data_IF_977772588240
#
_entry.id   IF_977772588240
#
_cell.length_a   1.000
_cell.length_b   1.000
_cell.length_c   1.000
_cell.angle_alpha   90.00
_cell.angle_beta   90.00
_cell.angle_gamma   90.00
#
_symmetry.space_group_name_H-M   'P 1'
#
loop_
_entity.id
_entity.type
_entity.pdbx_description
1 polymer ?
#
# COMPACT_ATOMS: atom_id res chain seq x y z
N UNK A 1 12.12 -55.82 -37.19
CA UNK A 1 12.05 -54.09 -37.37
C UNK A 1 12.85 -53.66 -35.88
N UNK A 2 13.47 -53.14 -35.67
CA UNK A 2 15.03 -52.45 -35.51
C UNK A 2 13.64 -51.49 -34.10
N UNK A 3 13.94 -51.65 -33.13
CA UNK A 3 13.57 -50.30 -32.31
C UNK A 3 14.82 -49.35 -32.09
N UNK A 4 14.16 -47.92 -32.66
CA UNK A 4 15.23 -47.08 -32.38
C UNK A 4 14.76 -45.93 -30.93
N UNK A 5 15.32 -46.45 -29.86
CA UNK A 5 15.27 -45.57 -29.07
C UNK A 5 16.02 -44.37 -28.88
N UNK A 6 15.44 -43.09 -29.20
CA UNK A 6 16.17 -41.78 -29.25
C UNK A 6 16.07 -41.07 -28.06
N UNK A 7 17.43 -41.37 -27.74
CA UNK A 7 17.34 -40.82 -26.18
C UNK A 7 17.65 -39.27 -25.80
N UNK A 8 16.76 -38.66 -25.49
CA UNK A 8 16.93 -37.07 -24.85
C UNK A 8 17.66 -36.96 -23.93
N UNK A 9 18.84 -36.30 -23.95
CA UNK A 9 19.45 -35.56 -23.18
C UNK A 9 18.88 -34.21 -22.43
N UNK A 10 18.36 -34.78 -21.56
CA UNK A 10 18.31 -33.05 -20.46
C UNK A 10 19.23 -32.70 -20.25
N UNK A 11 19.62 -31.67 -21.05
CA UNK A 11 20.71 -30.94 -20.44
C UNK A 11 20.60 -29.37 -18.99
N UNK A 12 20.14 -30.26 -17.61
CA UNK A 12 19.71 -29.43 -16.70
C UNK A 12 20.61 -28.26 -16.41
N UNK A 13 20.23 -26.95 -16.46
CA UNK A 13 21.07 -25.99 -16.75
C UNK A 13 20.53 -25.81 -15.05
N UNK A 14 21.74 -26.18 -14.15
CA UNK A 14 21.59 -25.45 -12.68
C UNK A 14 22.00 -23.72 -12.81
N UNK A 15 20.94 -23.08 -12.89
CA UNK A 15 21.41 -21.33 -12.71
C UNK A 15 21.88 -21.45 -11.42
N UNK A 16 23.25 -21.65 -11.17
CA UNK A 16 23.68 -21.30 -9.39
C UNK A 16 23.46 -19.69 -9.74
N UNK A 17 22.02 -19.14 -9.32
CA UNK A 17 22.06 -17.96 -9.09
C UNK A 17 22.79 -17.07 -7.69
N UNK A 18 24.38 -16.68 -8.16
CA UNK A 18 25.17 -16.23 -7.08
C UNK A 18 24.64 -15.30 -6.30
N UNK A 19 24.21 -15.24 -4.62
CA UNK A 19 23.98 -14.06 -4.44
C UNK A 19 24.55 -12.43 -4.49
N UNK A 20 23.51 -12.08 -5.48
CA UNK A 20 23.95 -10.67 -5.74
C UNK A 20 24.19 -9.62 -4.85
N UNK A 21 25.60 -9.26 -4.50
CA UNK A 21 26.36 -8.97 -3.16
C UNK A 21 25.40 -7.74 -3.60
N UNK A 22 24.48 -6.87 -2.45
CA UNK A 22 23.67 -5.92 -2.13
C UNK A 22 24.73 -4.77 -3.12
N UNK A 23 24.65 -3.39 -3.73
CA UNK A 23 25.30 -2.59 -4.40
C UNK A 23 24.62 -1.45 -3.76
N UNK A 24 25.23 -0.78 -3.47
CA UNK A 24 24.94 0.95 -2.99
C UNK A 24 23.55 1.29 -4.14
N UNK A 25 22.22 2.06 -3.87
CA UNK A 25 21.32 1.85 -4.33
C UNK A 25 19.97 0.41 -5.03
N UNK A 26 20.95 -0.22 -4.29
CA UNK A 26 19.67 -1.50 -4.74
C UNK A 26 18.82 -1.48 -3.71
N UNK A 27 17.37 -1.14 -3.96
CA UNK A 27 16.37 -1.95 -3.36
C UNK A 27 16.61 -2.54 -1.97
N UNK A 28 15.86 -2.77 -0.82
CA UNK A 28 15.70 -3.66 -0.07
C UNK A 28 14.75 -4.84 -0.37
N UNK A 29 14.55 -5.82 0.13
CA UNK A 29 14.02 -7.36 0.00
C UNK A 29 13.22 -7.12 0.83
N UNK A 30 12.27 -7.89 0.46
CA UNK A 30 10.95 -8.38 1.07
C UNK A 30 9.82 -7.48 1.16
N UNK A 31 9.05 -6.91 2.11
CA UNK A 31 7.75 -5.83 2.57
C UNK A 31 8.72 -4.58 2.48
N UNK A 32 10.12 -4.32 2.64
CA UNK A 32 10.74 -3.17 3.31
C UNK A 32 10.59 -2.06 1.79
N UNK A 33 10.03 -1.40 1.36
CA UNK A 33 10.66 -0.22 0.61
C UNK A 33 11.73 0.43 0.89
N UNK A 34 12.49 0.93 0.30
CA UNK A 34 13.50 1.84 0.12
C UNK A 34 14.76 1.37 -0.33
N UNK A 35 16.18 1.62 -0.60
CA UNK A 35 17.34 1.29 -1.26
C UNK A 35 18.49 1.32 -0.22
N UNK A 36 19.31 0.57 -0.29
CA UNK A 36 20.63 0.66 0.87
C UNK A 36 21.46 1.90 -0.47
N UNK A 37 21.71 3.38 0.94
CA UNK A 37 22.14 3.89 1.01
C UNK A 37 23.60 4.03 0.18
N UNK A 38 23.50 5.36 -0.62
CA UNK A 38 24.48 5.62 -2.27
C UNK A 38 26.27 5.56 -1.44
N UNK A 39 26.06 6.55 0.02
CA UNK A 39 26.97 6.68 0.45
C UNK A 39 27.32 6.89 2.10
N UNK A 40 28.34 6.61 2.58
CA UNK A 40 28.79 6.44 3.86
C UNK A 40 28.08 7.67 4.59
N UNK A 41 27.60 8.88 4.26
CA UNK A 41 27.22 10.45 4.81
C UNK A 41 25.52 9.86 4.70
N UNK A 42 24.98 9.56 3.45
CA UNK A 42 23.94 9.70 3.68
C UNK A 42 23.46 7.79 4.37
N UNK A 43 24.08 6.82 4.48
CA UNK A 43 24.36 5.99 5.71
C UNK A 43 23.59 6.70 7.18
N UNK A 44 24.85 7.34 7.71
CA UNK A 44 25.12 7.78 8.71
C UNK A 44 24.04 9.05 9.10
N UNK A 45 23.35 9.47 8.15
CA UNK A 45 22.34 10.76 8.39
C UNK A 45 21.22 9.69 8.33
N UNK A 46 20.60 9.05 7.51
CA UNK A 46 19.37 7.79 7.47
C UNK A 46 19.80 6.80 8.88
N UNK A 47 20.22 6.19 9.31
CA UNK A 47 20.58 5.34 10.46
C UNK A 47 20.28 6.72 12.03
N UNK A 48 20.88 7.85 11.68
CA UNK A 48 21.21 8.63 13.14
C UNK A 48 19.25 9.38 13.31
N UNK A 49 18.68 9.65 12.14
CA UNK A 49 17.45 9.83 12.22
C UNK A 49 16.56 8.83 12.98
N UNK A 50 16.79 6.91 11.93
CA UNK A 50 15.77 5.92 12.36
C UNK A 50 15.99 5.62 14.05
N UNK A 51 17.47 5.72 14.15
CA UNK A 51 17.72 5.48 15.72
C UNK A 51 17.28 6.42 16.87
N UNK A 52 17.50 7.39 16.24
CA UNK A 52 16.66 8.66 17.05
C UNK A 52 14.70 9.12 17.00
N UNK A 53 14.16 8.59 15.87
CA UNK A 53 13.09 8.18 15.66
C UNK A 53 12.46 7.27 16.83
N UNK A 54 12.97 5.42 17.05
CA UNK A 54 13.08 5.20 18.12
C UNK A 54 13.29 5.09 18.95
N UNK A 55 14.01 6.45 19.31
CA UNK A 55 14.14 6.96 21.02
C UNK A 55 13.01 7.70 21.32
N UNK A 56 12.46 8.47 20.20
CA UNK A 56 10.97 8.81 20.07
C UNK A 56 10.09 8.47 20.83
N UNK A 57 9.70 7.55 19.99
CA UNK A 57 8.53 6.58 20.24
C UNK A 57 8.97 5.82 21.69
N UNK A 58 9.94 5.30 22.45
CA UNK A 58 10.35 5.01 23.74
C UNK A 58 10.14 5.85 24.66
N UNK A 59 10.42 7.41 24.35
CA UNK A 59 10.03 8.58 25.28
C UNK A 59 9.05 9.24 25.48
N UNK A 60 8.27 9.36 23.93
CA UNK A 60 6.39 9.63 24.10
C UNK A 60 5.86 8.34 25.08
N UNK A 61 6.27 7.11 24.71
CA UNK A 61 5.23 5.58 25.41
C UNK A 61 5.63 6.08 26.75
N UNK A 62 6.41 6.38 27.35
CA UNK A 62 6.92 6.75 28.93
C UNK A 62 6.13 7.97 29.27
N UNK A 63 5.84 8.94 28.25
CA UNK A 63 4.97 10.12 28.86
C UNK A 63 3.92 9.86 29.25
N UNK A 64 2.77 8.92 27.94
CA UNK A 64 1.73 8.44 28.33
C UNK A 64 1.50 7.58 29.33
N UNK A 65 2.36 6.82 29.50
CA UNK A 65 2.60 5.74 30.48
C UNK A 65 2.39 6.60 32.29
N UNK A 66 3.21 7.92 32.32
CA UNK A 66 3.53 8.63 33.48
C UNK A 66 1.94 9.92 33.58
N UNK A 67 1.46 9.54 32.15
CA UNK A 67 -0.01 10.95 32.39
C UNK A 67 -0.87 9.61 33.11
N UNK A 68 -0.88 8.43 32.81
CA UNK A 68 -2.04 7.39 32.95
C UNK A 68 -2.20 7.04 34.22
N UNK A 69 -0.23 6.49 34.86
CA UNK A 69 -0.39 6.52 36.22
C UNK A 69 -0.62 7.63 37.13
N UNK A 70 -0.21 8.97 37.21
CA UNK A 70 -0.88 10.19 37.36
C UNK A 70 -2.49 10.28 37.86
N UNK A 71 -2.91 9.94 36.52
CA UNK A 71 -4.34 9.91 36.19
C UNK A 71 -5.09 8.78 37.53
N UNK A 72 -4.61 7.79 37.12
CA UNK A 72 -4.69 6.94 37.95
C UNK A 72 -4.75 6.90 39.67
N UNK A 73 -3.23 7.81 40.09
CA UNK A 73 -2.87 7.75 41.28
C UNK A 73 -3.65 9.44 41.84
N UNK A 74 -4.94 10.12 40.94
CA UNK A 74 -5.07 11.52 41.47
C UNK A 74 -3.63 12.18 41.57
N UNK A 75 -2.68 12.13 40.59
CA UNK A 75 -1.45 13.30 40.95
C UNK A 75 -1.85 13.83 39.44
N UNK A 76 -1.00 14.88 39.26
CA UNK A 76 -0.48 15.58 38.28
C UNK A 76 0.72 15.31 37.33
N UNK A 77 0.51 15.05 36.40
CA UNK A 77 1.68 14.85 35.28
C UNK A 77 1.15 16.00 33.96
N UNK A 78 2.62 16.72 33.92
CA UNK A 78 2.67 17.58 32.19
C UNK A 78 3.04 16.61 31.64
N UNK A 79 2.16 16.06 30.83
CA UNK A 79 2.81 15.19 29.81
C UNK A 79 2.82 15.92 28.11
N UNK A 80 2.65 17.28 28.11
CA UNK A 80 2.62 18.11 26.98
C UNK A 80 4.06 18.31 26.99
N UNK A 81 4.68 18.97 28.07
CA UNK A 81 6.07 19.46 28.25
C UNK A 81 6.90 18.36 27.82
N UNK A 82 6.50 17.04 28.77
CA UNK A 82 7.29 15.56 28.62
C UNK A 82 7.28 15.57 26.93
N UNK A 83 6.15 15.48 26.02
CA UNK A 83 6.30 15.14 25.07
C UNK A 83 7.09 16.24 23.93
N UNK A 84 6.77 17.15 24.05
CA UNK A 84 7.18 18.96 23.85
C UNK A 84 9.02 18.65 24.06
N UNK A 85 9.58 18.07 25.25
CA UNK A 85 11.08 17.67 25.58
C UNK A 85 11.55 16.40 24.80
N UNK A 86 10.42 15.63 24.35
CA UNK A 86 11.08 14.24 23.75
C UNK A 86 11.60 14.87 22.13
N UNK A 87 9.98 15.51 21.34
CA UNK A 87 10.53 16.02 20.41
C UNK A 87 11.52 16.75 19.89
N UNK A 88 11.62 18.12 21.08
CA UNK A 88 13.49 18.66 20.82
C UNK A 88 14.37 17.75 20.89
N UNK A 89 14.48 16.94 21.50
CA UNK A 89 15.64 15.92 21.64
C UNK A 89 16.08 14.97 20.30
N UNK A 90 14.61 14.46 19.72
CA UNK A 90 14.79 13.97 18.38
C UNK A 90 15.02 15.17 17.11
N UNK A 91 14.54 16.43 17.36
CA UNK A 91 15.21 17.15 16.42
C UNK A 91 16.42 18.03 16.83
N UNK A 92 16.94 17.83 17.39
CA UNK A 92 18.55 18.56 17.77
C UNK A 92 19.30 17.19 17.23
N UNK A 93 18.60 16.03 17.54
CA UNK A 93 19.65 14.49 16.64
C UNK A 93 19.31 14.98 15.02
N UNK A 94 18.17 15.10 14.75
CA UNK A 94 18.46 15.10 13.61
C UNK A 94 19.01 16.65 13.10
N UNK A 95 19.16 17.82 13.45
CA UNK A 95 19.92 18.50 13.27
C UNK A 95 21.07 18.38 13.25
N UNK A 96 22.17 17.57 13.87
CA UNK A 96 23.24 17.00 13.91
C UNK A 96 23.63 16.32 12.73
N UNK A 97 22.88 15.82 11.69
CA UNK A 97 23.08 15.19 10.39
C UNK A 97 22.17 15.96 9.47
N UNK A 98 21.54 16.88 9.38
CA UNK A 98 20.91 17.40 8.45
C UNK A 98 21.84 17.76 7.36
N UNK A 99 22.85 18.64 7.24
CA UNK A 99 23.58 19.20 6.21
C UNK A 99 24.32 17.66 5.25
N UNK A 100 24.18 16.32 5.67
CA UNK A 100 24.37 15.50 5.19
C UNK A 100 23.33 14.86 4.66
N UNK A 101 22.23 14.57 5.31
CA UNK A 101 20.66 14.17 4.56
C UNK A 101 20.19 14.43 3.64
N UNK A 102 20.48 13.47 2.61
CA UNK A 102 19.03 13.86 1.47
C UNK A 102 17.69 14.68 1.84
N UNK A 103 17.11 15.40 0.86
CA UNK A 103 15.84 16.26 1.01
C UNK A 103 14.70 15.35 1.63
N UNK A 104 14.55 14.19 1.21
CA UNK A 104 13.33 14.06 1.48
C UNK A 104 13.43 13.04 2.62
N UNK A 105 14.51 12.66 3.61
CA UNK A 105 14.28 12.10 4.90
C UNK A 105 13.71 13.25 6.02
N UNK A 106 14.55 14.58 5.65
CA UNK A 106 13.96 15.46 6.67
C UNK A 106 12.40 16.01 6.42
N UNK A 107 11.89 15.75 5.62
CA UNK A 107 10.57 16.08 6.09
C UNK A 107 9.51 15.42 6.30
N UNK A 108 9.77 13.94 6.57
CA UNK A 108 8.41 12.74 6.93
C UNK A 108 8.54 12.74 8.39
N UNK A 109 9.33 13.04 9.12
CA UNK A 109 9.40 12.89 10.98
C UNK A 109 8.07 13.41 11.64
N UNK A 110 6.83 13.57 11.69
CA UNK A 110 5.75 13.81 11.86
C UNK A 110 4.62 12.91 11.57
N UNK A 111 3.82 11.86 12.33
CA UNK A 111 3.53 10.65 12.05
C UNK A 111 3.35 10.30 13.63
N UNK A 112 2.14 10.79 14.13
CA UNK A 112 1.02 9.67 15.09
C UNK A 112 1.10 8.87 15.57
N UNK A 113 1.88 9.34 17.27
CA UNK A 113 2.17 8.54 18.22
C UNK A 113 1.40 8.57 19.30
N UNK A 114 0.34 9.73 19.13
CA UNK A 114 -0.98 9.75 19.52
C UNK A 114 -1.90 9.11 19.93
N UNK A 115 -2.51 8.64 18.22
CA UNK A 115 -3.47 7.50 17.93
C UNK A 115 -2.99 6.44 18.74
N UNK A 116 -1.63 5.95 19.18
CA UNK A 116 -1.28 4.86 19.90
C UNK A 116 -1.68 4.35 21.29
N UNK A 117 -2.06 5.30 22.29
CA UNK A 117 -2.81 5.73 23.24
C UNK A 117 -4.11 4.88 23.67
N UNK A 118 -4.63 4.70 22.57
CA UNK A 118 -5.70 4.47 22.56
C UNK A 118 -6.07 2.89 22.17
N UNK A 119 -4.67 2.22 21.47
CA UNK A 119 -4.60 0.55 21.64
C UNK A 119 -4.05 0.30 23.00
N UNK A 120 -3.25 1.27 23.94
CA UNK A 120 -2.74 0.48 25.33
C UNK A 120 -3.45 0.55 26.21
N UNK A 121 -4.18 1.83 26.60
CA UNK A 121 -4.80 2.01 27.61
C UNK A 121 -6.58 1.98 26.84
N UNK A 122 -7.39 1.86 28.20
CA UNK A 122 -8.87 1.63 28.47
C UNK A 122 -9.63 2.52 27.37
N UNK A 123 -10.94 1.51 26.53
CA UNK A 123 -11.22 2.27 25.40
C UNK A 123 -12.78 2.72 25.16
N UNK A 124 -13.07 3.62 24.39
CA UNK A 124 -14.90 3.93 24.88
C UNK A 124 -15.48 2.93 24.80
N UNK A 125 -15.49 2.18 23.89
CA UNK A 125 -16.40 0.96 24.05
C UNK A 125 -16.32 0.27 25.50
N UNK A 126 -15.28 0.11 26.45
CA UNK A 126 -15.63 -0.27 27.32
C UNK A 126 -15.55 0.57 28.83
N UNK A 127 -15.49 1.90 28.51
CA UNK A 127 -16.11 2.83 29.19
C UNK A 127 -17.84 2.80 29.33
N UNK A 128 -18.22 2.90 28.09
CA UNK A 128 -20.10 2.27 27.30
C UNK A 128 -20.68 1.68 28.25
N UNK A 129 -20.02 0.37 28.84
CA UNK A 129 -20.12 -1.01 29.34
C UNK A 129 -19.88 -1.21 30.60
N UNK A 130 -19.43 0.06 31.51
CA UNK A 130 -19.36 -0.06 32.95
C UNK A 130 -20.34 0.79 33.74
N UNK A 131 -20.66 0.18 34.89
CA UNK A 131 -21.40 1.37 35.63
C UNK A 131 -20.70 0.92 36.91
N UNK A 132 -20.25 1.79 37.70
CA UNK A 132 -19.85 3.78 36.67
C UNK A 132 -19.51 3.64 36.04
N UNK A 133 -19.35 4.52 34.54
CA UNK A 133 -18.15 4.73 33.35
C UNK A 133 -16.98 5.28 34.17
N UNK A 134 -15.90 4.98 33.58
CA UNK A 134 -14.58 5.40 33.91
C UNK A 134 -13.86 6.69 33.09
N UNK A 135 -13.24 7.30 34.12
CA UNK A 135 -12.34 8.78 33.66
C UNK A 135 -11.51 8.62 31.97
N UNK A 136 -11.29 9.82 31.24
CA UNK A 136 -10.73 9.92 30.64
C UNK A 136 -9.11 10.03 30.96
N UNK A 137 -8.14 9.65 30.44
CA UNK A 137 -6.45 9.69 30.31
C UNK A 137 -6.34 10.92 30.65
N UNK A 138 -7.14 11.89 29.72
CA UNK A 138 -6.88 13.53 29.39
C UNK A 138 -8.03 13.77 28.81
N UNK A 139 -8.86 14.44 29.56
CA UNK A 139 -10.49 15.33 29.94
C UNK A 139 -9.67 16.02 28.42
N UNK A 140 -8.43 16.81 28.57
CA UNK A 140 -8.45 18.16 27.23
C UNK A 140 -8.79 17.45 26.10
N UNK A 141 -8.26 16.52 25.60
CA UNK A 141 -9.02 15.51 24.08
C UNK A 141 -8.07 15.11 23.23
N UNK A 142 -6.82 15.26 23.40
CA UNK A 142 -5.58 15.43 22.39
C UNK A 142 -5.04 13.56 22.60
N UNK A 143 -5.45 13.29 24.23
CA UNK A 143 -4.82 11.68 24.20
C UNK A 143 -6.29 10.86 24.10
N UNK A 144 -6.17 10.03 23.40
CA UNK A 144 -6.73 8.48 23.84
C UNK A 144 -6.94 7.85 24.75
N UNK A 145 -7.71 7.68 25.36
CA UNK A 145 -7.84 6.35 26.55
C UNK A 145 -8.07 6.92 27.93
N UNK A 146 -9.12 5.84 28.37
CA UNK A 146 -9.55 5.78 29.63
C UNK A 146 -8.88 5.28 30.46
N UNK A 147 -8.32 5.56 32.44
CA UNK A 147 -8.09 5.51 33.44
C UNK A 147 -8.70 3.62 33.43
N UNK A 148 -7.37 2.63 33.50
CA UNK A 148 -7.86 1.29 34.05
C UNK A 148 -8.52 1.61 35.58
N UNK A 149 -9.21 0.41 35.69
CA UNK A 149 -10.26 0.84 37.36
C UNK A 149 -9.44 0.35 38.32
N UNK A 150 -8.42 -0.59 38.05
CA UNK A 150 -7.47 -1.13 39.07
C UNK A 150 -6.07 -1.16 38.89
N UNK A 151 -5.29 -1.17 39.52
CA UNK A 151 -3.56 -1.41 39.71
C UNK A 151 -3.14 -2.79 39.13
N UNK A 152 -4.15 -3.56 38.46
CA UNK A 152 -3.63 -5.10 37.81
C UNK A 152 -3.91 -4.27 36.20
N UNK A 153 -4.89 -3.69 36.09
CA UNK A 153 -4.93 -3.29 35.15
C UNK A 153 -3.99 -2.09 34.73
N UNK A 154 -3.92 -1.57 35.14
CA UNK A 154 -2.92 -0.24 34.93
C UNK A 154 -1.46 -0.85 34.99
N UNK A 155 -1.29 -1.73 35.67
CA UNK A 155 0.34 -2.35 35.10
C UNK A 155 0.03 -2.75 33.76
N UNK A 156 -0.74 -4.19 33.19
CA UNK A 156 -0.89 -4.67 32.37
C UNK A 156 -0.96 -3.21 30.98
N UNK A 157 -1.95 -2.39 30.95
CA UNK A 157 -1.87 -1.38 30.05
C UNK A 157 -0.25 -0.44 29.99
N UNK A 158 0.44 -0.31 30.55
CA UNK A 158 1.29 0.07 30.82
C UNK A 158 2.47 -0.72 30.13
N UNK A 159 2.73 -2.28 30.63
CA UNK A 159 3.18 -3.26 29.83
C UNK A 159 3.08 -3.35 28.44
N UNK A 160 1.87 -3.63 28.17
CA UNK A 160 1.26 -3.27 26.64
C UNK A 160 2.21 -2.15 26.04
N UNK A 161 1.81 -1.21 26.16
CA UNK A 161 2.45 0.15 25.92
C UNK A 161 4.05 -0.26 25.59
N UNK A 162 4.85 -0.45 26.96
CA UNK A 162 6.01 -0.74 26.75
C UNK A 162 6.53 -1.85 25.95
N UNK A 163 5.54 -2.51 25.87
CA UNK A 163 6.28 -3.85 24.54
C UNK A 163 5.85 -3.03 23.67
N UNK A 164 4.76 -2.57 23.10
CA UNK A 164 4.56 -1.64 21.60
C UNK A 164 5.62 -1.20 21.13
N UNK A 165 6.16 0.14 22.16
CA UNK A 165 7.60 0.76 21.70
C UNK A 165 8.51 0.46 21.67
N UNK A 166 8.86 -1.29 22.62
CA UNK A 166 9.70 -1.92 22.40
C UNK A 166 9.93 -2.44 20.73
N UNK A 167 9.01 -3.03 20.37
CA UNK A 167 8.49 -4.01 18.65
C UNK A 167 9.41 -2.43 17.85
N UNK A 168 8.23 -1.57 17.91
CA UNK A 168 8.71 -0.60 17.10
C UNK A 168 10.33 -0.47 17.38
N UNK A 169 10.89 0.22 17.81
CA UNK A 169 11.97 0.26 18.47
C UNK A 169 13.47 -0.87 17.82
N UNK A 170 12.59 -2.10 18.18
CA UNK A 170 13.35 -3.57 17.40
C UNK A 170 13.39 -3.29 15.66
N UNK A 171 12.09 -3.31 15.27
CA UNK A 171 12.02 -3.01 13.63
C UNK A 171 12.78 -2.15 13.28
N UNK A 172 12.68 -0.75 13.78
CA UNK A 172 13.53 0.43 13.21
C UNK A 172 15.23 -0.25 13.55
N UNK A 173 15.60 -0.94 14.48
CA UNK A 173 16.87 -1.10 14.31
C UNK A 173 17.25 -2.49 13.13
N UNK A 174 16.32 -3.06 13.19
CA UNK A 174 16.39 -4.06 12.14
C UNK A 174 16.68 -3.38 10.98
N UNK A 175 15.88 -2.34 10.41
CA UNK A 175 16.40 -1.45 9.31
C UNK A 175 17.45 -0.42 8.88
N UNK A 176 18.00 -0.54 10.02
CA UNK A 176 19.42 0.20 10.22
C UNK A 176 20.48 -0.72 10.12
N UNK A 177 19.96 -1.74 10.49
CA UNK A 177 21.10 -3.21 10.59
C UNK A 177 21.18 -3.40 8.82
N UNK A 178 20.27 -4.14 7.98
CA UNK A 178 19.93 -3.91 6.71
C UNK A 178 20.53 -3.05 6.06
N UNK A 179 19.88 -1.78 5.88
CA UNK A 179 20.95 -0.45 5.56
C UNK A 179 22.74 -0.65 5.42
N UNK A 180 22.89 -0.69 6.81
CA UNK A 180 24.34 -1.16 7.08
C UNK A 180 24.91 -2.61 6.47
N UNK A 181 24.35 -3.29 6.43
CA UNK A 181 24.57 -4.67 6.11
C UNK A 181 24.82 -4.69 4.33
N UNK A 182 23.46 -3.82 3.84
CA UNK A 182 23.74 -3.51 2.04
C UNK A 182 24.31 -2.99 1.73
N UNK A 183 24.88 -1.97 2.63
CA UNK A 183 25.92 -0.75 2.37
C UNK A 183 27.49 -1.37 2.13
N UNK A 184 27.61 -2.43 2.81
CA UNK A 184 28.73 -3.30 3.23
C UNK A 184 28.71 -4.43 2.15
N UNK A 185 27.75 -4.63 1.22
CA UNK A 185 27.44 -5.43 0.21
C UNK A 185 27.10 -7.13 1.15
N UNK A 186 26.61 -7.00 2.08
CA UNK A 186 25.88 -7.96 2.85
C UNK A 186 24.51 -8.40 2.28
N UNK A 187 23.68 -9.13 3.05
CA UNK A 187 21.87 -9.30 2.86
C UNK A 187 21.08 -7.92 3.28
N UNK A 188 20.23 -7.93 2.53
CA UNK A 188 19.43 -6.86 2.79
C UNK A 188 17.66 -7.39 3.05
N UNK A 189 17.49 -9.01 3.44
CA UNK A 189 16.30 -10.15 3.76
C UNK A 189 15.95 -9.41 5.45
N UNK A 190 15.34 -9.04 5.74
CA UNK A 190 15.63 -8.42 7.32
C UNK A 190 14.27 -9.47 7.97
N UNK A 191 13.42 -10.27 7.30
CA UNK A 191 12.41 -11.08 7.75
C UNK A 191 12.95 -11.71 8.86
N UNK A 192 13.94 -12.31 9.09
CA UNK A 192 14.70 -12.87 10.38
C UNK A 192 14.85 -12.32 11.27
N UNK A 193 15.20 -10.90 11.43
CA UNK A 193 14.98 -9.91 12.36
C UNK A 193 14.12 -9.50 13.37
N UNK A 194 13.10 -9.08 11.72
CA UNK A 194 11.74 -8.88 12.47
C UNK A 194 10.84 -9.93 13.21
N UNK A 195 10.73 -11.14 12.58
CA UNK A 195 10.57 -12.39 13.06
C UNK A 195 11.13 -12.51 14.55
N UNK A 196 12.18 -12.18 14.81
CA UNK A 196 12.94 -12.39 15.60
C UNK A 196 12.61 -11.22 17.16
N UNK A 197 12.25 -9.33 17.36
CA UNK A 197 11.54 -9.04 17.37
C UNK A 197 10.04 -9.31 18.00
N UNK A 198 8.84 -9.44 16.52
CA UNK A 198 7.82 -10.20 17.01
C UNK A 198 7.32 -11.03 17.73
N UNK A 199 8.35 -12.43 17.71
CA UNK A 199 8.50 -13.05 19.08
C UNK A 199 8.95 -13.17 20.35
N UNK A 200 9.87 -11.84 20.49
CA UNK A 200 9.92 -11.11 21.73
C UNK A 200 8.38 -10.51 21.99
N UNK A 201 8.52 -9.98 21.38
CA UNK A 201 7.15 -8.97 21.38
C UNK A 201 5.85 -10.13 22.27
N UNK A 202 5.07 -11.14 21.39
CA UNK A 202 4.47 -12.29 21.57
C UNK A 202 4.54 -12.91 22.95
N UNK A 203 5.84 -13.49 23.08
CA UNK A 203 6.51 -13.65 24.71
C UNK A 203 6.56 -13.11 25.57
N UNK A 204 6.14 -11.54 25.18
CA UNK A 204 6.02 -10.24 26.03
C UNK A 204 4.44 -10.28 26.57
N UNK A 205 3.83 -10.47 25.74
CA UNK A 205 2.44 -10.05 25.32
C UNK A 205 2.08 -11.14 26.51
N UNK A 206 1.98 -12.59 25.90
CA UNK A 206 1.73 -14.16 26.75
C UNK A 206 1.75 -13.77 28.01
N UNK A 207 2.69 -12.91 28.96
CA UNK A 207 3.10 -12.57 29.99
C UNK A 207 1.95 -12.06 30.45
N UNK A 208 1.78 -10.86 30.01
CA UNK A 208 1.11 -9.41 30.60
C UNK A 208 -0.35 -9.96 30.50
N UNK A 209 -0.69 -11.16 29.27
CA UNK A 209 -2.48 -10.83 29.44
C UNK A 209 -3.23 -11.72 30.70
N UNK A 210 -2.39 -12.74 31.67
CA UNK A 210 -3.45 -12.75 32.81
C UNK A 210 -3.83 -11.56 33.89
N UNK A 211 -2.92 -10.06 33.57
CA UNK A 211 -3.40 -8.99 34.33
C UNK A 211 -3.54 -8.29 33.83
N UNK A 212 -4.78 -8.63 32.66
CA UNK A 212 -5.52 -7.20 31.90
C UNK A 212 -6.84 -7.75 31.97
N UNK A 213 -7.23 -8.30 32.88
CA UNK A 213 -8.25 -8.74 33.19
C UNK A 213 -9.58 -7.55 33.65
N UNK A 214 -8.62 -6.15 33.95
CA UNK A 214 -9.87 -5.54 34.78
C UNK A 214 -10.19 -4.68 33.53
N UNK A 215 -9.80 -4.49 32.59
CA UNK A 215 -10.17 -3.78 30.69
C UNK A 215 -10.45 -5.20 29.97
N UNK A 216 -11.45 -6.02 30.50
CA UNK A 216 -11.50 -7.09 29.76
C UNK A 216 -12.78 -7.05 28.17
N UNK A 217 -12.74 -5.69 28.54
CA UNK A 217 -13.87 -5.22 27.21
C UNK A 217 -13.35 -4.19 26.38
N UNK A 218 -12.01 -3.93 26.20
CA UNK A 218 -11.26 -2.94 24.98
C UNK A 218 -11.46 -3.85 24.15
N UNK A 219 -11.70 -4.90 23.75
CA UNK A 219 -11.15 -5.46 22.35
C UNK A 219 -12.67 -6.48 22.22
N UNK A 220 -13.62 -5.80 22.02
CA UNK A 220 -14.46 -6.45 21.30
C UNK A 220 -13.77 -6.95 20.08
N UNK A 221 -13.24 -8.08 18.89
CA UNK A 221 -13.01 -8.09 17.98
C UNK A 221 -14.27 -7.62 17.40
N UNK A 222 -14.03 -6.88 16.01
CA UNK A 222 -14.82 -6.53 14.70
C UNK A 222 -15.97 -7.22 14.37
N UNK A 223 -16.38 -8.68 15.31
CA UNK A 223 -16.98 -9.53 14.75
C UNK A 223 -17.87 -10.26 15.88
N UNK A 224 -19.33 -10.47 15.36
CA UNK A 224 -20.14 -11.07 16.51
C UNK A 224 -19.18 -12.33 16.58
N UNK A 225 -20.32 -13.24 18.02
CA UNK A 225 -19.43 -14.05 18.67
C UNK A 225 -20.09 -15.79 17.84
N UNK A 226 -19.13 -16.26 17.45
CA UNK A 226 -18.84 -17.85 17.26
C UNK A 226 -18.12 -18.45 18.63
N UNK A 227 -19.25 -18.68 19.39
CA UNK A 227 -19.17 -19.62 20.40
C UNK A 227 -17.65 -20.00 21.17
N UNK A 228 -16.92 -19.25 20.92
CA UNK A 228 -15.36 -19.67 21.90
C UNK A 228 -14.80 -18.45 22.52
N UNK A 229 -14.91 -17.92 23.23
CA UNK A 229 -15.10 -16.95 24.12
C UNK A 229 -13.50 -16.18 23.60
N UNK A 230 -12.90 -14.75 23.56
CA UNK A 230 -11.48 -14.24 23.24
C UNK A 230 -10.90 -14.10 24.35
N UNK A 231 -9.88 -14.66 24.30
CA UNK A 231 -8.69 -14.48 25.57
C UNK A 231 -8.18 -13.22 24.90
N UNK A 232 -7.25 -13.01 25.78
CA UNK A 232 -6.56 -11.26 25.98
C UNK A 232 -5.65 -11.29 24.71
N UNK A 233 -5.41 -12.93 23.93
CA UNK A 233 -3.74 -12.79 23.52
C UNK A 233 -4.19 -12.32 21.91
N UNK A 234 -5.22 -12.28 21.55
CA UNK A 234 -5.97 -12.05 20.23
C UNK A 234 -5.87 -10.40 19.56
N UNK A 235 -5.58 -9.49 20.50
CA UNK A 235 -5.66 -8.08 20.28
C UNK A 235 -3.95 -7.88 19.97
N UNK A 236 -3.35 -7.88 21.16
CA UNK A 236 -1.77 -7.98 20.82
C UNK A 236 -1.37 -8.33 19.69
N UNK A 237 -1.85 -9.73 19.18
CA UNK A 237 -1.36 -10.34 18.31
C UNK A 237 -1.55 -9.25 16.94
N UNK A 238 -3.44 -9.05 17.21
CA UNK A 238 -3.70 -7.84 15.58
C UNK A 238 -2.48 -6.91 15.47
N UNK A 239 -2.18 -6.01 16.69
CA UNK A 239 -1.78 -4.78 16.92
C UNK A 239 -0.63 -5.29 16.03
N UNK A 240 0.40 -5.84 16.30
CA UNK A 240 2.18 -6.43 15.99
C UNK A 240 1.65 -6.94 14.72
N UNK A 241 1.06 -8.08 14.45
CA UNK A 241 0.80 -9.00 12.84
C UNK A 241 -0.05 -8.42 11.77
N UNK A 242 -0.91 -7.73 12.11
CA UNK A 242 -1.95 -7.25 11.43
C UNK A 242 -1.12 -6.42 9.60
N UNK A 243 -1.10 -7.22 8.79
CA UNK A 243 -0.76 -6.59 7.61
C UNK A 243 -0.79 -5.09 7.16
N UNK A 244 -1.62 -4.72 7.46
CA UNK A 244 -2.42 -2.97 7.11
C UNK A 244 -2.28 -2.12 7.97
N UNK A 245 -2.40 -2.56 9.22
CA UNK A 245 -2.78 -1.65 10.57
C UNK A 245 -2.04 -1.86 11.55
N UNK A 246 -0.79 -2.89 11.53
CA UNK A 246 -0.41 -3.42 12.63
C UNK A 246 1.11 -2.24 12.89
N UNK A 247 1.68 -2.63 13.55
CA UNK A 247 2.58 -1.29 14.26
C UNK A 247 3.77 -1.62 13.32
N UNK A 248 4.02 -2.82 13.08
CA UNK A 248 5.09 -3.10 12.12
C UNK A 248 4.93 -3.07 10.43
N UNK A 249 3.73 -3.18 9.86
CA UNK A 249 3.05 -2.87 8.65
C UNK A 249 3.28 -1.09 8.62
N UNK A 250 2.90 -0.91 9.85
CA UNK A 250 3.55 1.17 9.29
C UNK A 250 4.74 1.05 9.49
N UNK A 251 5.55 0.90 10.42
CA UNK A 251 7.26 1.28 9.99
C UNK A 251 7.34 0.89 8.77
N UNK A 252 7.42 -0.72 8.50
CA UNK A 252 7.64 -1.07 7.27
C UNK A 252 7.35 -0.21 6.24
N UNK A 253 6.45 0.09 5.98
CA UNK A 253 5.45 1.45 4.31
C UNK A 253 5.98 2.17 4.54
N UNK A 254 6.87 2.73 6.25
CA UNK A 254 7.81 4.01 5.81
C UNK A 254 9.40 3.74 5.76
N UNK A 255 9.75 2.43 5.18
CA UNK A 255 10.79 2.72 5.62
C UNK A 255 11.34 3.67 4.09
N UNK A 256 11.09 3.51 3.29
CA UNK A 256 11.08 3.80 2.24
C UNK A 256 11.33 5.77 2.14
N UNK A 257 11.01 6.12 3.34
CA UNK A 257 11.16 7.48 3.41
C UNK A 257 12.43 7.85 4.22
N UNK A 258 12.76 6.82 5.17
CA UNK A 258 13.69 6.91 5.76
C UNK A 258 15.13 6.42 5.21
N UNK A 259 15.17 5.56 4.20
CA UNK A 259 15.70 4.77 2.98
C UNK A 259 15.32 5.01 1.64
N UNK A 260 15.63 6.45 1.06
CA UNK A 260 14.92 6.95 -0.02
C UNK A 260 15.68 6.05 -1.17
N UNK A 261 15.28 5.78 -2.40
CA UNK A 261 15.93 5.58 -3.61
C UNK A 261 16.28 6.25 -4.29
N UNK A 262 16.93 6.34 -4.82
CA UNK A 262 17.52 7.59 -5.67
C UNK A 262 15.67 7.97 -6.91
N UNK A 263 15.33 9.10 -6.59
CA UNK A 263 15.02 9.61 -7.75
C UNK A 263 15.12 9.32 -8.83
N UNK A 264 14.51 8.33 -9.91
CA UNK A 264 15.32 8.22 -11.03
C UNK A 264 15.64 9.63 -11.39
N UNK A 265 16.32 10.45 -11.51
CA UNK A 265 16.75 11.69 -12.39
C UNK A 265 16.63 11.26 -13.51
N UNK A 266 15.15 11.27 -13.87
CA UNK A 266 15.09 11.46 -15.56
C UNK A 266 16.09 12.24 -16.41
N UNK A 267 17.07 11.95 -16.70
CA UNK A 267 17.81 12.70 -17.69
C UNK A 267 16.72 12.58 -18.89
N UNK A 268 16.19 14.23 -18.95
CA UNK A 268 15.12 14.51 -19.48
C UNK A 268 15.57 14.31 -21.36
N UNK A 269 15.47 12.79 -21.73
CA UNK A 269 15.69 12.68 -23.13
C UNK A 269 14.43 13.56 -23.27
N UNK A 270 14.06 14.05 -24.40
CA UNK A 270 13.02 14.87 -24.77
C UNK A 270 12.06 13.88 -25.06
N UNK A 271 10.93 13.70 -24.50
CA UNK A 271 9.92 13.16 -24.53
C UNK A 271 9.62 12.73 -26.64
N UNK A 272 9.56 11.60 -26.38
CA UNK A 272 9.54 11.49 -27.57
C UNK A 272 7.92 11.85 -28.26
N UNK A 273 8.16 12.98 -28.85
CA UNK A 273 6.73 13.79 -29.49
C UNK A 273 6.13 13.63 -30.45
N UNK A 274 4.85 13.23 -30.29
CA UNK A 274 3.95 12.80 -31.50
C UNK A 274 3.23 14.05 -32.15
N UNK A 275 4.01 14.24 -33.36
CA UNK A 275 3.39 15.27 -34.07
C UNK A 275 2.35 15.66 -34.03
N UNK A 276 1.57 16.70 -33.81
CA UNK A 276 0.29 17.02 -34.01
C UNK A 276 0.04 18.14 -34.94
N UNK A 277 -1.47 17.75 -35.76
CA UNK A 277 -1.45 19.15 -37.26
C UNK A 277 -2.78 20.09 -36.47
N UNK A 278 -2.84 21.16 -36.37
CA UNK A 278 -3.88 21.92 -36.08
C UNK A 278 -4.90 21.97 -36.74
N UNK A 279 -6.27 21.44 -36.72
CA UNK A 279 -7.18 21.44 -37.90
C UNK A 279 -8.18 22.43 -37.68
N UNK A 280 -7.94 23.44 -39.08
CA UNK A 280 -9.17 24.50 -39.13
C UNK A 280 -10.33 24.61 -38.75
N UNK A 281 -11.19 23.80 -39.96
CA UNK A 281 -12.41 23.16 -40.14
C UNK A 281 -12.61 22.18 -39.09
N UNK A 282 -11.98 22.03 -38.03
CA UNK A 282 -12.55 21.31 -36.11
C UNK A 282 -11.89 22.29 -35.40
N UNK A 283 -12.52 23.41 -35.61
CA UNK A 283 -12.54 24.49 -34.72
C UNK A 283 -10.67 25.05 -34.23
N UNK A 284 -10.24 24.29 -34.66
CA UNK A 284 -8.55 24.76 -35.11
C UNK A 284 -7.44 23.76 -33.71
N UNK A 285 -8.58 22.79 -33.69
CA UNK A 285 -7.92 21.84 -32.20
C UNK A 285 -6.92 20.76 -33.25
N UNK A 286 -6.12 20.39 -32.25
CA UNK A 286 -4.66 19.96 -32.56
C UNK A 286 -4.89 18.74 -31.98
N UNK A 287 -5.76 17.98 -31.00
CA UNK A 287 -6.09 16.56 -29.91
C UNK A 287 -7.49 16.74 -29.95
N UNK A 288 -8.07 15.43 -30.02
CA UNK A 288 -9.29 14.66 -29.72
C UNK A 288 -9.80 14.58 -28.13
N UNK A 289 -10.26 14.83 -27.09
CA UNK A 289 -10.25 14.01 -26.27
C UNK A 289 -11.12 12.97 -25.86
N UNK A 290 -11.64 12.19 -25.66
CA UNK A 290 -12.79 11.28 -25.82
C UNK A 290 -13.00 10.50 -24.46
N UNK A 291 -14.33 10.84 -24.01
CA UNK A 291 -14.44 9.31 -23.02
C UNK A 291 -15.19 8.30 -23.30
N UNK A 292 -14.82 7.10 -22.64
CA UNK A 292 -15.95 6.16 -23.02
C UNK A 292 -16.91 6.05 -22.27
N UNK A 293 -18.12 5.35 -23.55
CA UNK A 293 -19.36 5.26 -22.61
C UNK A 293 -19.27 4.00 -22.63
N UNK A 294 -20.66 3.08 -21.94
CA UNK A 294 -21.44 1.88 -21.50
C UNK A 294 -21.93 1.92 -23.44
N UNK A 295 -21.46 0.86 -24.06
CA UNK A 295 -21.76 0.26 -25.04
C UNK A 295 -23.37 -0.69 -25.09
N UNK A 296 -23.92 -0.31 -26.09
CA UNK A 296 -25.13 -1.18 -25.56
C UNK A 296 -25.11 -2.09 -26.79
N UNK A 297 -26.04 -3.23 -27.12
CA UNK A 297 -25.37 -4.36 -28.30
C UNK A 297 -25.19 -5.19 -28.54
N UNK A 298 -24.49 -6.26 -30.00
CA UNK A 298 -23.88 -6.93 -29.84
C UNK A 298 -22.85 -6.79 -30.71
N UNK A 299 -21.29 -6.98 -30.09
CA UNK A 299 -20.15 -6.51 -30.30
C UNK A 299 -19.46 -7.46 -31.27
N UNK A 300 -20.14 -8.64 -30.74
CA UNK A 300 -18.68 -10.01 -31.32
C UNK A 300 -19.75 -11.73 -31.20
N UNK A 301 -19.30 -12.89 -31.87
CA UNK A 301 -19.70 -13.88 -30.87
C UNK A 301 -18.58 -14.61 -30.75
N UNK A 302 -18.43 -15.45 -29.57
CA UNK A 302 -17.53 -16.35 -29.46
C UNK A 302 -18.20 -17.64 -29.64
N UNK A 303 -16.99 -18.62 -30.39
CA UNK A 303 -17.71 -19.81 -31.05
C UNK A 303 -17.34 -20.70 -30.05
N UNK A 304 -18.03 -21.66 -29.80
CA UNK A 304 -17.35 -23.24 -29.37
C UNK A 304 -16.43 -24.20 -30.71
N UNK A 305 -16.03 -25.44 -30.38
CA UNK A 305 -15.01 -25.90 -31.04
C UNK A 305 -15.75 -26.48 -32.20
N UNK A 306 -17.09 -26.74 -32.10
CA UNK A 306 -18.04 -27.34 -33.27
C UNK A 306 -18.74 -26.26 -33.43
N UNK A 307 -18.23 -24.61 -33.95
CA UNK A 307 -18.50 -23.25 -34.51
C UNK A 307 -19.70 -23.46 -34.06
N UNK A 308 -20.60 -23.18 -33.13
CA UNK A 308 -21.32 -22.56 -32.87
C UNK A 308 -21.33 -21.96 -31.65
N UNK A 309 -22.26 -20.88 -31.91
CA UNK A 309 -21.90 -19.73 -30.96
C UNK A 309 -22.34 -20.10 -29.17
N UNK A 310 -21.21 -19.81 -28.61
CA UNK A 310 -21.11 -19.90 -26.91
C UNK A 310 -21.47 -19.07 -26.88
N UNK A 311 -21.59 -17.58 -26.88
CA UNK A 311 -21.65 -16.71 -26.07
C UNK A 311 -21.62 -14.72 -27.04
N UNK A 312 -22.50 -14.49 -27.13
CA UNK A 312 -22.77 -12.65 -27.70
C UNK A 312 -21.71 -12.37 -27.13
N UNK A 313 -20.96 -11.51 -27.37
CA UNK A 313 -20.22 -10.52 -26.84
C UNK A 313 -20.77 -8.93 -26.38
N UNK A 314 -21.34 -8.54 -25.18
CA UNK A 314 -22.15 -6.94 -25.58
C UNK A 314 -20.81 -6.10 -25.48
N UNK A 315 -21.29 -5.18 -25.88
CA UNK A 315 -20.93 -3.59 -26.29
C UNK A 315 -20.23 -3.31 -24.94
N UNK A 316 -18.65 -2.74 -24.77
CA UNK A 316 -18.44 -2.50 -23.16
C UNK A 316 -18.43 -3.49 -22.23
N UNK A 317 -18.28 -4.89 -23.09
CA UNK A 317 -18.21 -5.80 -21.98
C UNK A 317 -17.00 -6.03 -21.69
N UNK A 318 -15.81 -6.63 -20.72
CA UNK A 318 -14.88 -7.18 -20.52
C UNK A 318 -15.29 -8.10 -20.24
N UNK A 319 -14.70 -9.46 -21.07
CA UNK A 319 -14.76 -10.48 -20.54
C UNK A 319 -13.29 -11.52 -20.24
N UNK A 320 -12.86 -11.82 -19.00
CA UNK A 320 -12.29 -12.79 -18.64
C UNK A 320 -12.63 -14.12 -18.64
N UNK A 321 -11.64 -14.95 -18.73
CA UNK A 321 -12.10 -16.84 -18.06
C UNK A 321 -12.30 -17.50 -19.21
N UNK A 322 -12.65 -18.66 -19.02
CA UNK A 322 -13.06 -19.83 -19.77
C UNK A 322 -13.95 -20.25 -19.52
N UNK A 323 -14.79 -21.93 -20.14
CA UNK A 323 -16.05 -22.26 -19.85
C UNK A 323 -16.56 -23.04 -18.22
N UNK A 324 -15.43 -23.07 -17.43
CA UNK A 324 -15.70 -23.12 -16.01
C UNK A 324 -15.82 -22.01 -15.27
N UNK A 325 -15.30 -20.82 -15.31
CA UNK A 325 -15.38 -19.41 -15.28
C UNK A 325 -16.80 -19.45 -13.91
N UNK A 326 -15.95 -18.84 -12.88
CA UNK A 326 -17.32 -18.28 -11.72
C UNK A 326 -17.33 -16.75 -11.76
N UNK A 327 -16.52 -15.93 -11.89
CA UNK A 327 -16.93 -14.87 -11.71
C UNK A 327 -17.65 -14.34 -12.71
N UNK A 328 -18.61 -13.17 -12.21
CA UNK A 328 -19.82 -12.90 -13.39
C UNK A 328 -19.17 -11.99 -14.74
N UNK A 329 -19.76 -12.24 -15.54
CA UNK A 329 -19.71 -11.59 -17.08
C UNK A 329 -20.55 -11.41 -18.05
N UNK A 330 -20.78 -9.79 -18.69
CA UNK A 330 -19.60 -9.88 -19.07
C UNK A 330 -19.38 -8.39 -17.65
N UNK A 331 -18.17 -8.29 -17.21
CA UNK A 331 -17.97 -7.17 -16.52
C UNK A 331 -17.79 -5.69 -17.02
N UNK A 332 -19.05 -4.86 -16.50
CA UNK A 332 -18.89 -3.31 -16.90
C UNK A 332 -17.29 -2.78 -16.53
N UNK A 333 -16.80 -2.57 -17.88
CA UNK A 333 -15.85 -1.76 -17.95
C UNK A 333 -15.68 -0.57 -17.43
N UNK A 334 -15.43 -0.23 -16.36
CA UNK A 334 -15.50 1.06 -15.77
C UNK A 334 -15.53 2.51 -16.45
N UNK A 335 -16.44 3.46 -15.97
CA UNK A 335 -17.14 4.84 -16.85
C UNK A 335 -15.90 5.54 -16.68
N UNK A 336 -15.97 6.48 -17.81
CA UNK A 336 -15.37 7.77 -18.12
C UNK A 336 -13.56 8.05 -18.36
N UNK A 337 -12.87 6.94 -18.60
CA UNK A 337 -11.56 7.22 -18.60
C UNK A 337 -11.20 8.00 -19.63
N UNK A 338 -11.00 9.43 -19.44
CA UNK A 338 -10.32 10.46 -20.60
C UNK A 338 -9.06 9.70 -21.71
N UNK A 339 -9.46 9.76 -22.90
CA UNK A 339 -8.72 9.43 -23.58
C UNK A 339 -8.18 10.26 -24.66
N UNK A 340 -7.06 11.16 -24.71
CA UNK A 340 -6.24 12.20 -25.37
C UNK A 340 -5.88 11.52 -26.79
N UNK A 341 -6.24 12.09 -28.20
CA UNK A 341 -5.39 11.27 -29.03
C UNK A 341 -4.90 12.73 -29.78
N UNK A 342 -3.97 12.52 -30.59
CA UNK A 342 -3.47 13.61 -31.37
C UNK A 342 -4.19 13.81 -33.09
N UNK A 343 -4.13 14.68 -33.27
CA UNK A 343 -4.68 14.94 -34.80
C UNK A 343 -3.46 15.12 -35.41
N UNK A 344 -3.16 14.07 -36.48
CA UNK A 344 -2.31 13.56 -37.20
C UNK A 344 -2.10 14.61 -38.89
N UNK A 345 -3.60 14.36 -38.78
CA UNK A 345 -3.58 15.06 -40.41
C UNK A 345 -5.23 15.43 -39.89
N UNK A 346 -5.74 16.70 -41.01
CA UNK A 346 -6.76 16.94 -41.66
C UNK A 346 -7.04 16.82 -43.15
N UNK A 347 -8.48 16.59 -43.52
CA UNK A 347 -9.02 16.74 -44.82
C UNK A 347 -10.11 17.36 -44.93
N UNK A 348 -10.45 18.64 -45.31
CA UNK A 348 -11.76 19.10 -44.66
C UNK A 348 -12.47 18.99 -43.39
N UNK A 349 -13.32 17.86 -43.06
CA UNK A 349 -13.94 17.91 -41.33
C UNK A 349 -13.56 16.29 -41.09
N UNK A 350 -12.67 15.55 -41.84
CA UNK A 350 -12.23 14.41 -41.99
C UNK A 350 -10.86 14.93 -41.25
N UNK A 351 -10.34 14.07 -39.95
CA UNK A 351 -9.30 13.95 -39.25
C UNK A 351 -9.07 12.37 -39.07
N UNK A 352 -7.18 12.62 -39.15
CA UNK A 352 -6.84 11.35 -38.93
C UNK A 352 -6.12 11.12 -37.30
N UNK A 353 -6.18 10.30 -36.88
CA UNK A 353 -6.17 9.94 -35.07
C UNK A 353 -4.68 9.13 -34.89
N UNK A 354 -3.85 9.92 -34.37
CA UNK A 354 -2.58 9.37 -33.45
C UNK A 354 -2.65 9.19 -32.52
N UNK A 355 -1.73 8.49 -31.65
CA UNK A 355 -1.36 8.55 -29.80
C UNK A 355 -1.15 9.96 -29.44
N UNK A 356 -1.21 9.91 -28.10
CA UNK A 356 -0.95 10.93 -27.34
C UNK A 356 0.33 10.05 -26.12
N UNK A 357 1.22 10.70 -26.08
CA UNK A 357 2.25 10.02 -25.31
C UNK A 357 1.73 11.04 -23.15
N UNK A 358 1.91 9.58 -22.60
CA UNK A 358 2.06 10.37 -21.29
C UNK A 358 2.67 11.58 -20.79
N UNK A 359 3.72 11.81 -21.86
CA UNK A 359 4.64 13.51 -21.50
C UNK A 359 3.24 14.28 -22.00
N UNK A 360 3.35 14.13 -22.96
CA UNK A 360 2.68 15.23 -23.69
C UNK A 360 1.03 15.28 -23.11
N UNK A 361 0.81 15.04 -22.66
CA UNK A 361 -0.70 14.84 -21.91
C UNK A 361 -0.49 15.08 -20.56
N UNK A 362 0.70 14.72 -19.68
CA UNK A 362 1.14 15.10 -18.22
C UNK A 362 1.09 14.35 -17.28
N UNK A 363 0.07 13.20 -18.27
CA UNK A 363 -0.30 11.76 -17.00
C UNK A 363 -0.59 10.77 -18.18
N UNK A 364 -0.03 9.36 -17.48
CA UNK A 364 -0.30 8.41 -17.90
C UNK A 364 -1.94 7.15 -18.41
N UNK A 365 -2.46 8.43 -17.19
CA UNK A 365 -4.17 7.97 -17.23
C UNK A 365 -5.14 8.49 -17.94
N UNK A 366 -4.32 9.39 -19.21
CA UNK A 366 -4.90 10.18 -19.99
C UNK A 366 -4.70 9.84 -21.25
N UNK A 367 -3.39 9.34 -21.62
CA UNK A 367 -2.78 9.07 -22.81
C UNK A 367 -2.85 7.63 -23.48
N UNK A 368 -2.67 7.65 -24.97
CA UNK A 368 -2.96 6.74 -25.83
C UNK A 368 -1.91 6.04 -26.47
N UNK A 369 -0.75 6.02 -26.43
CA UNK A 369 0.60 5.35 -26.22
C UNK A 369 0.60 4.16 -25.93
N UNK A 370 1.19 2.95 -26.75
CA UNK A 370 1.60 1.84 -25.69
C UNK A 370 2.40 2.13 -24.14
N UNK A 371 1.62 1.50 -23.27
CA UNK A 371 1.97 1.69 -22.30
C UNK A 371 1.65 2.60 -20.89
N UNK A 372 0.02 3.16 -22.19
CA UNK A 372 -0.77 4.12 -21.09
C UNK A 372 -1.22 3.20 -20.26
N UNK A 373 -2.12 3.64 -19.14
CA UNK A 373 -3.40 2.84 -18.38
C UNK A 373 -4.66 3.33 -19.27
N UNK A 374 -5.40 2.25 -18.99
CA UNK A 374 -6.89 2.17 -19.71
C UNK A 374 -7.77 2.34 -18.68
N UNK A 375 -7.84 3.23 -18.22
CA UNK A 375 -9.30 3.43 -16.89
C UNK A 375 -8.22 3.36 -15.78
N UNK A 376 -9.21 3.40 -14.71
CA UNK A 376 -8.58 2.71 -13.32
C UNK A 376 -8.07 1.70 -13.40
N UNK A 377 -7.98 0.78 -12.19
CA UNK A 377 -8.38 -0.75 -11.70
C UNK A 377 -9.31 -1.19 -11.59
N UNK A 378 -9.87 -2.09 -12.61
CA UNK A 378 -10.94 -2.44 -12.32
C UNK A 378 -11.29 -4.00 -11.19
N UNK A 379 -11.86 -3.54 -10.16
CA UNK A 379 -12.24 -4.37 -9.93
C UNK A 379 -13.47 -5.36 -9.68
N UNK A 380 -13.28 -6.96 -9.93
CA UNK A 380 -13.72 -7.55 -10.12
C UNK A 380 -14.64 -8.81 -8.85
N UNK A 381 -15.32 -8.11 -8.30
CA UNK A 381 -15.66 -8.87 -7.27
C UNK A 381 -16.39 -10.35 -7.62
N UNK A 382 -15.94 -11.66 -6.80
CA UNK A 382 -17.04 -12.68 -7.02
C UNK A 382 -17.81 -12.70 -5.70
N UNK A 383 -18.87 -12.75 -5.38
CA UNK A 383 -19.92 -13.09 -4.74
C UNK A 383 -19.87 -14.63 -3.60
N UNK A 384 -19.70 -15.32 -4.90
CA UNK A 384 -20.06 -16.73 -5.10
C UNK A 384 -18.61 -17.77 -4.22
N UNK A 385 -17.53 -17.00 -4.42
CA UNK A 385 -16.20 -17.63 -4.29
C UNK A 385 -15.33 -16.25 -4.06
N UNK A 386 -15.72 -15.32 -2.60
CA UNK A 386 -14.66 -14.20 -2.28
C UNK A 386 -13.09 -14.36 -2.76
N UNK A 387 -12.70 -15.77 -2.18
CA UNK A 387 -11.12 -15.76 -2.30
C UNK A 387 -10.97 -15.93 -3.87
N UNK A 388 -11.80 -15.90 -4.94
CA UNK A 388 -11.59 -15.81 -6.49
C UNK A 388 -11.79 -14.63 -7.08
N UNK A 389 -11.94 -13.61 -5.89
CA UNK A 389 -12.30 -12.14 -7.03
C UNK A 389 -10.92 -11.82 -7.10
N UNK A 390 -10.68 -10.68 -8.27
CA UNK A 390 -9.70 -10.21 -9.37
C UNK A 390 -9.83 -8.74 -9.46
N UNK A 391 -8.53 -8.26 -9.60
CA UNK A 391 -8.40 -6.84 -10.25
C UNK A 391 -7.95 -7.14 -11.34
N UNK A 392 -8.47 -6.17 -12.25
CA UNK A 392 -7.61 -6.28 -13.52
C UNK A 392 -6.99 -4.88 -13.84
N UNK A 393 -5.96 -4.71 -14.31
CA UNK A 393 -5.18 -3.54 -14.68
C UNK A 393 -5.04 -3.62 -16.09
N UNK A 394 -5.83 -2.84 -16.39
CA UNK A 394 -5.54 -2.73 -18.29
C UNK A 394 -4.26 -1.39 -18.93
N UNK A 395 -3.70 -2.09 -19.72
CA UNK A 395 -2.62 -1.05 -20.58
C UNK A 395 -2.65 -1.29 -22.21
N UNK A 396 -2.73 0.18 -22.64
CA UNK A 396 -2.92 0.19 -23.53
C UNK A 396 -1.45 -0.82 -24.51
N UNK A 397 -2.04 -1.72 -25.38
CA UNK A 397 -0.88 -2.54 -25.74
C UNK A 397 -0.50 -1.87 -26.78
N UNK A 398 -0.87 -1.15 -27.87
CA UNK A 398 -0.26 -0.72 -28.86
C UNK A 398 -0.47 0.68 -29.05
N UNK A 399 0.30 1.70 -29.95
CA UNK A 399 -0.49 3.28 -30.22
C UNK A 399 -1.91 2.97 -30.84
N UNK A 400 -2.61 4.24 -30.06
CA UNK A 400 -3.89 4.29 -31.03
C UNK A 400 -4.03 4.92 -32.44
N UNK A 401 -4.54 4.74 -32.97
CA UNK A 401 -4.78 4.51 -34.11
C UNK A 401 -6.09 4.88 -34.80
N UNK A 402 -6.64 5.96 -35.47
CA UNK A 402 -8.10 5.89 -35.85
C UNK A 402 -8.28 7.13 -37.32
N UNK A 403 -9.29 7.40 -37.21
CA UNK A 403 -10.27 8.56 -37.59
C UNK A 403 -11.76 8.90 -37.04
N UNK A 404 -11.54 10.41 -37.54
CA UNK A 404 -12.67 11.00 -37.29
C UNK A 404 -13.42 12.24 -37.69
N UNK A 405 -14.57 12.49 -37.86
CA UNK A 405 -15.40 13.93 -38.49
C UNK A 405 -15.83 14.87 -37.45
N UNK A 406 -15.33 16.03 -37.90
CA UNK A 406 -15.50 17.11 -36.56
C UNK A 406 -17.34 17.49 -37.28
N UNK A 407 -17.70 17.37 -38.07
CA UNK A 407 -19.14 17.26 -38.86
C UNK A 407 -19.76 16.64 -37.89
N UNK A 408 -19.93 15.44 -37.90
CA UNK A 408 -21.14 14.50 -37.55
C UNK A 408 -20.46 14.07 -36.29
N UNK A 409 -19.40 14.03 -35.16
CA UNK A 409 -18.62 14.07 -34.21
C UNK A 409 -18.80 12.35 -34.19
N UNK A 410 -18.51 11.73 -35.63
CA UNK A 410 -17.99 10.08 -35.68
C UNK A 410 -16.61 10.08 -35.15
N UNK A 411 -16.21 9.09 -34.51
CA UNK A 411 -14.71 8.55 -34.09
C UNK A 411 -14.79 7.27 -34.45
N UNK A 412 -13.43 6.37 -35.07
CA UNK A 412 -13.09 5.33 -35.57
C UNK A 412 -12.11 5.15 -34.74
N UNK A 413 -11.58 4.59 -33.88
CA UNK A 413 -10.40 4.52 -32.74
C UNK A 413 -9.93 2.85 -32.53
N UNK A 414 -8.74 2.53 -33.24
CA UNK A 414 -8.51 1.28 -32.48
C UNK A 414 -7.50 1.12 -31.93
N UNK A 415 -7.97 0.71 -30.11
CA UNK A 415 -6.77 0.75 -29.30
C UNK A 415 -6.61 -0.84 -28.53
N UNK A 416 -5.91 -1.56 -28.77
CA UNK A 416 -5.85 -2.97 -28.33
C UNK A 416 -5.28 -3.09 -27.12
N UNK A 417 -5.43 -3.88 -25.94
CA UNK A 417 -5.50 -3.50 -24.54
C UNK A 417 -4.57 -4.88 -24.21
N UNK A 418 -4.00 -4.95 -23.16
CA UNK A 418 -3.51 -5.74 -22.47
C UNK A 418 -3.81 -5.46 -20.82
N UNK A 419 -5.03 -6.95 -20.66
CA UNK A 419 -5.31 -6.72 -19.48
C UNK A 419 -4.33 -7.79 -18.45
N UNK A 420 -4.06 -7.44 -17.37
CA UNK A 420 -3.29 -7.85 -16.23
C UNK A 420 -4.22 -8.11 -15.04
N UNK A 421 -4.28 -9.73 -14.66
CA UNK A 421 -5.56 -10.37 -13.70
C UNK A 421 -4.79 -10.35 -12.48
N UNK A 422 -4.54 -9.88 -11.48
CA UNK A 422 -4.35 -10.31 -10.15
C UNK A 422 -5.50 -11.00 -9.34
N UNK A 423 -5.44 -12.17 -8.20
CA UNK A 423 -5.96 -12.70 -8.13
C UNK A 423 -6.10 -12.17 -6.56
N UNK A 424 -6.40 -11.48 -6.11
CA UNK A 424 -5.90 -10.86 -4.63
C UNK A 424 -6.84 -11.61 -3.51
N UNK A 425 -8.20 -12.17 -3.80
CA UNK A 425 -9.24 -12.56 -3.04
C UNK A 425 -10.03 -11.55 -2.49
N UNK A 426 -11.12 -11.72 -1.74
CA UNK A 426 -12.14 -10.53 -0.80
C UNK A 426 -11.33 -10.11 0.56
N UNK A 427 -10.36 -8.55 -0.30
CA UNK A 427 -9.74 -8.20 1.52
C UNK A 427 -10.79 -8.03 2.29
N UNK A 428 -11.36 -7.43 2.34
CA UNK A 428 -12.56 -6.19 3.10
C UNK A 428 -13.52 -7.76 3.49
N UNK A 429 -13.57 -7.81 4.91
CA UNK A 429 -14.94 -8.93 5.44
C UNK A 429 -15.98 -8.35 5.52
N UNK A 430 -16.35 -6.78 5.93
CA UNK A 430 -17.25 -6.37 5.72
C UNK A 430 -18.22 -6.09 4.75
N UNK A 431 -17.50 -5.97 3.37
CA UNK A 431 -18.18 -4.80 2.16
C UNK A 431 -18.07 -6.52 1.41
N UNK A 432 -19.27 -7.92 1.55
CA UNK A 432 -18.10 -8.96 0.14
C UNK A 432 -18.79 -8.48 -1.25
N UNK A 433 -17.92 -8.60 -1.24
CA UNK A 433 -17.55 -8.21 -3.08
C UNK A 433 -17.40 -6.66 -3.77
N UNK A 434 -16.85 -5.89 -2.49
CA UNK A 434 -16.39 -4.31 -3.03
C UNK A 434 -15.36 -3.81 -3.27
N UNK A 435 -14.15 -4.57 -2.89
CA UNK A 435 -12.68 -3.89 -3.85
C UNK A 435 -11.36 -4.60 -3.52
N UNK A 436 -11.30 -5.27 -4.75
CA UNK A 436 -10.24 -6.06 -5.09
C UNK A 436 -8.85 -5.70 -5.58
N UNK A 437 -8.94 -3.71 -5.92
CA UNK A 437 -8.03 -3.37 -6.37
C UNK A 437 -7.45 -2.05 -5.69
N UNK A 438 -6.31 -1.98 -5.64
CA UNK A 438 -5.69 -0.78 -5.00
C UNK A 438 -6.47 0.23 -4.45
N UNK A 439 -6.88 0.99 -3.88
CA UNK A 439 -7.80 2.07 -3.48
C UNK A 439 -6.85 3.59 -3.52
N UNK A 440 -6.89 4.17 -4.28
CA UNK A 440 -5.53 5.46 -4.81
C UNK A 440 -6.53 6.36 -3.41
N UNK A 441 -5.78 6.88 -2.09
CA UNK A 441 -5.57 7.28 -1.31
C UNK A 441 -5.63 8.77 -1.85
#
# INVERSE_FOLDING_TARGET
MKLGLAGVVALSFFFVVAPTRAQPQAPFGGDDPGCVPDTKAHLTCSNTVVNGFAQLITSVAQCHRNQADAAFFHTTFDEETCENNARAQFEATVATVAASCPRDVLSHVSGSLDNQNAAAYCNSRFNSNNNPPIDPIDPSGDDAGFIPPDAKGLKCADGISANLAKLLSAVLKCHTNIASSGFRGGSTDDESCENAALSVYDATAQKLAPSCSPCAGLHTCPHPPSSNGCPDLNWQLFLAHNATQGAVAQVDGTNGLLYPCPTTTTTTTPCPTVTTTTCPTCAGASTLNITTGIGTGNCGTVLNTAGGTFKNLACGGLYTGGGGNSVPLPETQPDYGPLVLAISSCSGTSMTLSNTTACQTGSNHICSSAGCLYGPPLPIPNALAPATSVCVVNTIAQNAAGSGDCSTGDVSVSLPLSSELFLVGDLYRNAPGIQVCPVCN
#
